data_IF_283752420258
#
_entry.id   IF_283752420258
#
_cell.length_a   1.000
_cell.length_b   1.000
_cell.length_c   1.000
_cell.angle_alpha   90.00
_cell.angle_beta   90.00
_cell.angle_gamma   90.00
#
_symmetry.space_group_name_H-M   'P 1'
#
loop_
_entity.id
_entity.type
_entity.pdbx_description
1 polymer ?
#
# COMPACT_ATOMS: atom_id res chain seq x y z
N UNK A 1 9.54 -20.83 12.36
CA UNK A 1 9.29 -19.20 12.47
C UNK A 1 9.89 -17.98 11.86
N UNK A 2 10.15 -16.80 11.64
CA UNK A 2 11.00 -16.01 11.42
C UNK A 2 10.63 -14.89 10.89
N UNK A 3 11.32 -13.58 10.88
CA UNK A 3 10.96 -11.96 10.80
C UNK A 3 11.13 -12.48 8.75
N UNK A 4 10.02 -12.02 8.31
CA UNK A 4 10.76 -11.85 7.43
C UNK A 4 10.41 -10.81 6.20
N UNK A 5 10.28 -9.66 6.83
CA UNK A 5 10.17 -8.22 6.16
C UNK A 5 10.04 -7.26 7.56
N UNK A 6 11.06 -5.96 7.45
CA UNK A 6 11.05 -5.13 8.60
C UNK A 6 10.45 -3.50 7.75
N UNK A 7 9.19 -2.99 8.31
CA UNK A 7 9.51 -1.52 8.46
C UNK A 7 9.38 -0.65 8.90
N UNK A 8 9.37 1.06 8.94
CA UNK A 8 8.97 1.26 10.05
C UNK A 8 8.57 1.39 11.27
N UNK A 9 7.25 0.40 11.26
CA UNK A 9 6.45 0.32 12.06
C UNK A 9 6.33 -1.09 12.27
N UNK A 10 5.99 -1.93 11.52
CA UNK A 10 5.52 -3.63 11.29
C UNK A 10 7.30 -4.12 10.98
N UNK A 11 6.69 -5.53 11.84
CA UNK A 11 7.28 -7.18 10.99
C UNK A 11 6.70 -7.71 10.54
N UNK A 12 6.71 -8.50 9.70
CA UNK A 12 5.98 -9.68 9.22
C UNK A 12 6.42 -10.69 9.29
N UNK A 13 6.39 -11.85 10.19
CA UNK A 13 6.74 -12.74 10.69
C UNK A 13 5.78 -14.12 9.69
N UNK A 14 6.66 -14.70 9.34
CA UNK A 14 6.52 -16.38 8.52
C UNK A 14 6.41 -17.06 9.82
N UNK A 15 5.19 -17.92 9.91
CA UNK A 15 5.01 -19.24 10.93
C UNK A 15 5.20 -20.47 9.92
N UNK A 16 5.56 -20.26 8.54
CA UNK A 16 6.08 -21.50 7.74
C UNK A 16 4.68 -21.86 7.72
N UNK A 17 4.14 -20.88 7.12
CA UNK A 17 2.53 -21.06 6.43
C UNK A 17 2.31 -20.52 5.42
N UNK A 18 2.09 -21.66 3.95
CA UNK A 18 2.24 -20.82 3.11
C UNK A 18 1.47 -20.06 2.68
N UNK A 19 0.20 -19.63 3.17
CA UNK A 19 -1.10 -19.12 2.84
C UNK A 19 -1.34 -17.70 3.60
N UNK A 20 -0.23 -17.95 4.80
CA UNK A 20 -0.92 -16.48 5.99
C UNK A 20 0.32 -16.47 6.59
N UNK A 21 0.60 -14.75 6.58
CA UNK A 21 1.59 -14.05 7.30
C UNK A 21 0.99 -13.53 8.20
N UNK A 22 1.64 -13.25 9.26
CA UNK A 22 1.61 -12.42 10.63
C UNK A 22 2.68 -10.97 10.50
N UNK A 23 1.51 -9.99 10.67
CA UNK A 23 1.87 -8.85 11.18
C UNK A 23 2.03 -8.29 12.32
N UNK A 24 3.10 -7.96 12.99
CA UNK A 24 3.13 -7.29 14.00
C UNK A 24 3.59 -5.62 14.14
N UNK A 25 2.99 -4.94 14.92
CA UNK A 25 3.48 -3.65 15.25
C UNK A 25 4.41 -3.70 16.70
N UNK A 26 5.51 -2.90 15.99
CA UNK A 26 6.65 -2.53 16.59
C UNK A 26 7.30 -1.33 16.79
N UNK A 27 6.20 -0.57 16.32
CA UNK A 27 6.89 0.68 16.63
C UNK A 27 7.60 1.84 17.89
N UNK A 28 6.91 1.18 19.00
CA UNK A 28 6.88 1.88 20.56
C UNK A 28 7.67 0.54 21.23
N UNK A 29 8.61 1.16 22.46
CA UNK A 29 9.30 0.16 23.29
C UNK A 29 8.30 -0.87 23.88
N UNK A 30 7.21 -0.25 24.32
CA UNK A 30 6.44 -1.03 25.01
C UNK A 30 4.96 -1.93 24.01
N UNK A 31 5.36 -3.05 24.50
CA UNK A 31 4.42 -4.04 23.94
C UNK A 31 2.98 -3.71 24.18
N UNK A 32 2.55 -3.22 25.48
CA UNK A 32 1.14 -2.66 25.56
C UNK A 32 0.43 -1.41 24.42
N UNK A 33 1.66 -0.76 24.68
CA UNK A 33 1.28 0.78 23.41
C UNK A 33 1.10 0.32 22.42
N UNK A 34 2.12 -0.78 21.13
CA UNK A 34 1.70 -1.57 20.17
C UNK A 34 0.37 -2.47 20.31
N UNK A 35 -0.26 -3.04 21.20
CA UNK A 35 -1.12 -3.80 21.46
C UNK A 35 -2.11 -2.93 21.44
N UNK A 36 -2.36 -1.33 21.69
CA UNK A 36 -3.21 -0.78 21.71
C UNK A 36 -3.70 0.05 20.18
N UNK A 37 -2.78 0.23 19.82
CA UNK A 37 -2.50 0.92 18.40
C UNK A 37 -2.77 -0.48 17.65
N UNK A 38 -2.35 -1.32 17.66
CA UNK A 38 -3.15 -2.84 16.55
C UNK A 38 -4.26 -2.50 16.76
N UNK A 39 -5.02 -2.94 17.79
CA UNK A 39 -6.57 -3.11 18.00
C UNK A 39 -7.30 -1.46 17.73
N UNK A 40 -6.81 -0.39 18.24
CA UNK A 40 -7.28 0.75 16.89
C UNK A 40 -7.16 1.03 15.68
N UNK A 41 -5.61 -0.03 15.29
CA UNK A 41 -5.63 -0.38 13.48
C UNK A 41 -6.75 -1.01 13.23
N UNK A 42 -6.82 -1.95 13.63
CA UNK A 42 -8.09 -3.14 13.65
C UNK A 42 -9.45 -2.29 13.30
N UNK A 43 -10.02 -1.68 14.23
CA UNK A 43 -11.18 -1.04 14.44
C UNK A 43 -11.36 -0.07 13.27
N UNK A 44 -9.74 0.56 13.00
CA UNK A 44 -10.19 1.44 11.81
C UNK A 44 -10.18 1.40 10.54
N UNK A 45 -9.73 -0.35 9.77
CA UNK A 45 -10.26 -1.38 8.92
C UNK A 45 -11.57 -1.82 8.94
N UNK A 46 -12.23 -2.03 10.05
CA UNK A 46 -13.57 -2.01 10.37
C UNK A 46 -14.21 -1.26 9.87
N UNK A 47 -14.44 -0.28 10.54
CA UNK A 47 -15.17 0.80 10.10
C UNK A 47 -14.79 1.29 8.48
N UNK A 48 -13.58 1.35 7.31
CA UNK A 48 -13.67 1.16 6.53
C UNK A 48 -14.11 0.37 5.74
N UNK A 49 -14.38 -0.81 5.91
CA UNK A 49 -15.02 -2.15 5.32
C UNK A 49 -16.42 -1.59 5.71
N UNK A 50 -17.16 -1.33 6.40
CA UNK A 50 -18.53 -0.80 7.05
C UNK A 50 -19.29 -0.19 6.00
N UNK A 51 -18.66 0.70 5.59
CA UNK A 51 -19.04 1.61 4.70
C UNK A 51 -19.38 1.10 3.30
N UNK A 52 -20.66 1.14 2.95
CA UNK A 52 -21.59 0.10 1.89
C UNK A 52 -21.05 0.92 0.48
N UNK A 53 -20.97 2.30 0.64
CA UNK A 53 -20.36 2.55 -0.51
C UNK A 53 -19.24 2.77 -1.19
N UNK A 54 -18.50 2.46 -0.25
CA UNK A 54 -17.22 2.49 -0.87
C UNK A 54 -16.51 1.48 -1.68
N UNK A 55 -16.71 1.25 -2.38
CA UNK A 55 -16.36 -0.13 -3.57
C UNK A 55 -14.82 -0.16 -3.42
N UNK A 56 -13.93 0.55 -2.29
CA UNK A 56 -12.56 -0.33 -2.44
C UNK A 56 -12.42 -0.97 -1.23
N UNK A 57 -13.68 -1.33 -0.25
CA UNK A 57 -13.59 -2.19 0.91
C UNK A 57 -13.26 -3.51 0.37
N UNK A 58 -14.08 -4.16 -1.22
CA UNK A 58 -13.97 -4.98 -1.77
C UNK A 58 -12.27 -5.58 -1.88
N UNK A 59 -11.47 -4.67 -2.37
CA UNK A 59 -10.14 -5.16 -2.82
C UNK A 59 -9.15 -5.05 -1.23
N UNK A 60 -9.63 -4.87 -0.21
CA UNK A 60 -8.85 -4.60 1.06
C UNK A 60 -8.72 -5.88 0.95
N UNK A 61 -7.01 -6.39 1.56
CA UNK A 61 -7.09 -7.89 2.28
C UNK A 61 -7.42 -8.40 3.21
N UNK A 62 -8.14 -9.24 3.24
CA UNK A 62 -8.75 -10.18 4.51
C UNK A 62 -7.74 -10.24 6.02
N UNK A 63 -8.07 -9.23 6.74
CA UNK A 63 -7.55 -9.27 8.05
C UNK A 63 -8.03 -9.85 9.47
N UNK A 64 -7.42 -10.81 9.94
CA UNK A 64 -7.90 -11.01 11.16
C UNK A 64 -7.08 -10.82 12.43
N UNK A 65 -7.64 -10.23 13.62
CA UNK A 65 -6.57 -10.17 14.81
C UNK A 65 -6.86 -10.81 15.38
N UNK A 66 -5.67 -11.56 15.84
CA UNK A 66 -4.97 -12.41 16.49
C UNK A 66 -4.61 -12.15 17.36
N UNK A 67 -4.89 -12.57 19.09
CA UNK A 67 -3.92 -12.44 20.29
C UNK A 67 -3.01 -14.05 20.88
N UNK A 68 -1.47 -13.76 20.42
CA UNK A 68 -0.92 -14.96 21.12
C UNK A 68 -0.48 -14.67 21.83
N UNK A 69 0.35 -15.69 22.76
CA UNK A 69 1.06 -15.44 23.98
C UNK A 69 2.72 -15.12 24.01
N UNK A 70 3.04 -13.99 24.70
CA UNK A 70 4.32 -13.44 24.27
C UNK A 70 5.27 -14.51 24.21
N UNK A 71 5.41 -15.25 25.39
CA UNK A 71 6.23 -16.60 24.92
C UNK A 71 6.43 -17.38 23.87
N UNK A 72 5.57 -17.37 23.26
CA UNK A 72 5.76 -18.33 21.89
C UNK A 72 6.21 -17.34 20.73
N UNK A 73 6.69 -15.79 21.10
CA UNK A 73 7.52 -15.02 20.06
C UNK A 73 8.31 -14.05 20.62
N UNK A 74 8.87 -14.27 21.58
CA UNK A 74 9.49 -13.18 22.54
C UNK A 74 11.04 -13.02 21.60
N UNK A 75 11.63 -14.29 21.21
CA UNK A 75 12.54 -14.26 20.71
C UNK A 75 12.66 -13.28 19.63
N UNK A 76 11.56 -13.26 18.80
CA UNK A 76 11.39 -12.68 17.36
C UNK A 76 11.08 -10.52 17.75
N UNK A 77 10.62 -10.27 19.13
CA UNK A 77 10.29 -9.87 19.58
C UNK A 77 11.55 -8.34 20.18
N UNK A 78 11.99 -9.29 20.97
CA UNK A 78 13.08 -8.79 21.76
C UNK A 78 14.17 -7.73 20.98
N UNK A 79 14.21 -8.22 19.93
CA UNK A 79 15.39 -7.05 19.04
C UNK A 79 14.53 -5.56 18.76
N UNK A 80 13.24 -5.74 18.61
CA UNK A 80 12.79 -4.41 18.37
C UNK A 80 11.94 -3.64 19.63
N UNK A 81 11.31 -4.47 20.85
CA UNK A 81 10.37 -4.06 21.82
C UNK A 81 11.32 -4.79 23.42
N UNK A 82 11.70 -3.78 24.11
CA UNK A 82 12.55 -3.51 25.39
C UNK A 82 11.44 -3.66 26.67
N UNK A 83 9.99 -3.09 26.81
CA UNK A 83 9.33 -3.55 27.59
C UNK A 83 8.41 -4.43 27.65
N UNK A 84 8.29 -5.51 27.67
CA UNK A 84 7.30 -6.81 27.78
C UNK A 84 6.28 -6.58 29.17
N UNK A 85 5.55 -5.02 28.85
CA UNK A 85 4.54 -4.75 29.85
C UNK A 85 3.01 -5.52 30.30
N UNK A 86 2.94 -6.74 29.61
CA UNK A 86 1.73 -7.12 29.04
C UNK A 86 1.98 -8.64 28.42
N UNK A 87 1.26 -10.07 28.65
CA UNK A 87 1.77 -11.16 28.62
C UNK A 87 1.33 -11.46 27.25
N UNK A 88 0.53 -11.26 26.25
CA UNK A 88 -0.38 -11.15 24.96
C UNK A 88 0.62 -10.28 23.82
N UNK A 89 0.07 -10.82 22.90
CA UNK A 89 0.76 -9.66 22.13
C UNK A 89 -0.22 -10.04 20.63
N UNK A 90 -1.11 -8.45 20.34
CA UNK A 90 -1.93 -8.88 18.96
C UNK A 90 -1.28 -8.65 17.89
N UNK A 91 -1.38 -9.54 16.76
CA UNK A 91 -1.06 -9.28 15.62
C UNK A 91 -2.24 -9.26 14.67
N UNK A 92 -1.67 -8.96 13.37
CA UNK A 92 -2.64 -9.29 12.57
C UNK A 92 -2.54 -10.92 11.16
N UNK A 93 -3.18 -11.44 11.12
CA UNK A 93 -2.96 -12.75 10.21
C UNK A 93 -3.47 -12.04 9.17
N UNK A 94 -2.60 -12.17 7.80
CA UNK A 94 -3.01 -11.40 6.59
C UNK A 94 -2.52 -12.93 5.69
N UNK A 95 -3.28 -12.75 4.31
CA UNK A 95 -2.90 -13.65 3.55
C UNK A 95 -1.66 -13.07 2.73
N UNK A 96 -0.70 -14.35 2.36
CA UNK A 96 0.55 -14.22 2.14
C UNK A 96 0.33 -13.56 0.63
N UNK A 97 -0.15 -12.75 0.07
CA UNK A 97 0.07 -12.13 -1.26
C UNK A 97 1.13 -11.97 -2.21
N UNK A 98 2.21 -12.47 -1.94
CA UNK A 98 3.17 -13.37 -2.51
C UNK A 98 3.56 -14.52 -1.85
N UNK A 99 3.50 -15.97 -2.43
CA UNK A 99 3.73 -16.95 -1.75
C UNK A 99 5.39 -17.67 -2.67
N UNK A 100 6.01 -18.06 -2.30
CA UNK A 100 7.23 -18.32 -2.93
C UNK A 100 7.61 -18.72 -4.04
N UNK A 101 6.52 -19.10 -5.08
CA UNK A 101 6.31 -19.75 -6.48
C UNK A 101 6.85 -18.42 -7.12
N UNK A 102 6.57 -16.87 -6.69
CA UNK A 102 6.85 -15.46 -7.40
C UNK A 102 8.38 -15.48 -7.19
N UNK A 103 9.03 -16.36 -7.69
CA UNK A 103 10.63 -16.64 -7.35
C UNK A 103 11.93 -15.48 -8.20
N UNK A 104 10.89 -15.44 -9.52
CA UNK A 104 11.58 -14.28 -10.25
C UNK A 104 11.36 -12.75 -10.46
N UNK A 105 12.11 -11.58 -10.09
CA UNK A 105 11.78 -10.79 -10.14
C UNK A 105 12.48 -9.54 -11.37
N UNK A 106 11.18 -9.33 -11.99
CA UNK A 106 11.46 -8.55 -13.47
C UNK A 106 11.89 -7.36 -13.25
N UNK A 107 11.36 -6.40 -12.08
CA UNK A 107 11.02 -5.37 -12.01
C UNK A 107 11.39 -5.06 -11.16
N UNK A 108 11.76 -3.93 -10.49
CA UNK A 108 12.15 -3.42 -9.60
C UNK A 108 12.41 -2.09 -9.43
N UNK A 109 11.53 -0.81 -9.01
CA UNK A 109 12.06 0.29 -8.58
C UNK A 109 11.26 0.90 -7.02
N UNK A 110 11.27 2.36 -6.73
CA UNK A 110 10.52 2.63 -5.50
C UNK A 110 9.40 2.17 -5.31
N UNK A 111 8.79 2.41 -6.25
CA UNK A 111 6.68 2.02 -6.55
C UNK A 111 6.69 1.11 -7.47
N UNK A 112 7.43 0.10 -8.07
CA UNK A 112 6.71 -1.07 -8.55
C UNK A 112 7.92 -2.10 -8.58
N UNK A 113 6.82 -3.12 -8.30
CA UNK A 113 7.98 -5.07 -8.35
C UNK A 113 6.96 -5.85 -9.49
N UNK A 114 8.00 -6.35 -10.62
CA UNK A 114 7.19 -7.03 -10.60
C UNK A 114 7.60 -8.60 -10.68
N UNK A 115 6.82 -9.36 -10.20
CA UNK A 115 7.11 -10.65 -10.36
C UNK A 115 6.62 -11.58 -11.12
N UNK A 116 7.22 -12.71 -11.29
CA UNK A 116 6.66 -13.85 -12.72
C UNK A 116 7.00 -15.17 -11.67
N UNK A 117 6.64 -16.30 -12.16
CA UNK A 117 6.67 -17.31 -11.55
C UNK A 117 7.27 -18.41 -12.15
N UNK A 118 8.46 -18.90 -12.07
CA UNK A 118 9.09 -19.96 -13.52
C UNK A 118 8.64 -21.25 -13.35
N UNK A 119 8.12 -21.65 -12.19
CA UNK A 119 7.07 -22.70 -12.44
C UNK A 119 5.70 -22.36 -13.18
N UNK A 120 5.03 -21.23 -13.12
CA UNK A 120 3.82 -21.16 -13.79
C UNK A 120 4.28 -20.22 -14.54
N UNK A 121 4.30 -20.04 -16.02
CA UNK A 121 4.33 -19.09 -16.77
C UNK A 121 2.88 -18.61 -17.21
N UNK A 122 1.63 -19.00 -16.69
CA UNK A 122 0.72 -18.02 -16.48
C UNK A 122 0.49 -17.00 -15.53
N UNK A 123 1.59 -16.65 -14.16
CA UNK A 123 1.24 -15.82 -13.18
C UNK A 123 2.35 -14.93 -12.92
N UNK A 124 1.54 -13.51 -12.80
CA UNK A 124 2.36 -12.91 -13.01
C UNK A 124 2.06 -11.84 -11.58
N UNK A 125 2.95 -11.39 -10.53
CA UNK A 125 2.16 -10.52 -10.06
C UNK A 125 2.55 -8.81 -9.39
N UNK A 126 2.24 -7.98 -9.32
CA UNK A 126 2.46 -6.75 -9.91
C UNK A 126 2.28 -5.94 -8.10
N UNK A 127 3.40 -5.74 -7.11
CA UNK A 127 2.90 -5.25 -6.22
C UNK A 127 3.43 -3.41 -6.72
N UNK A 128 2.47 -3.18 -5.91
CA UNK A 128 3.15 -1.09 -6.54
C UNK A 128 2.36 -0.12 -5.64
N UNK A 129 2.73 0.73 -5.35
CA UNK A 129 2.82 1.67 -4.38
C UNK A 129 1.98 3.04 -5.43
N UNK A 130 0.26 3.37 -5.32
CA UNK A 130 -0.05 4.09 -6.32
C UNK A 130 -0.08 5.94 -5.83
N UNK A 131 0.16 5.52 -4.70
CA UNK A 131 0.38 7.37 -3.99
C UNK A 131 -0.92 8.21 -3.99
N UNK A 132 -0.39 9.21 -4.57
CA UNK A 132 -1.41 10.51 -4.52
C UNK A 132 -1.72 10.50 -6.47
N UNK A 133 -2.97 9.43 -6.44
CA UNK A 133 -3.94 9.30 -7.47
C UNK A 133 -4.81 10.96 -8.07
N UNK A 134 -5.23 11.03 -6.81
CA UNK A 134 -6.03 13.15 -6.86
C UNK A 134 -5.46 13.82 -5.66
N UNK A 135 -4.98 14.85 -6.65
CA UNK A 135 -4.59 16.36 -5.78
C UNK A 135 -4.95 17.95 -6.82
N UNK A 136 -5.72 18.10 -6.10
CA UNK A 136 -6.44 19.29 -6.54
C UNK A 136 -5.19 20.54 -6.52
N UNK A 137 -4.26 20.66 -7.78
CA UNK A 137 -3.09 21.81 -7.53
C UNK A 137 -2.54 21.35 -9.40
N UNK A 138 -1.89 22.77 -9.57
CA UNK A 138 -1.22 22.56 -10.89
C UNK A 138 -0.28 21.78 -11.49
N UNK A 139 0.66 21.61 -10.23
CA UNK A 139 1.63 20.17 -10.06
C UNK A 139 1.25 19.17 -9.98
N UNK A 140 2.25 17.58 -10.38
CA UNK A 140 2.16 16.78 -9.98
C UNK A 140 2.85 16.67 -9.00
N UNK A 141 2.13 16.43 -7.37
CA UNK A 141 2.60 16.03 -6.45
C UNK A 141 3.83 15.01 -6.19
N UNK A 142 2.91 13.75 -6.68
CA UNK A 142 3.85 12.62 -7.05
C UNK A 142 5.52 12.82 -7.64
N UNK A 143 5.38 13.18 -9.06
CA UNK A 143 6.57 13.47 -9.36
C UNK A 143 7.43 15.08 -9.28
N UNK A 144 6.69 16.01 -8.80
CA UNK A 144 7.63 16.67 -7.76
C UNK A 144 8.05 16.47 -6.78
N UNK A 145 7.68 15.66 -5.85
CA UNK A 145 8.29 14.61 -4.85
C UNK A 145 9.22 13.94 -4.47
N UNK A 146 9.22 13.16 -6.06
CA UNK A 146 10.51 12.41 -6.46
C UNK A 146 11.31 13.26 -6.84
N UNK A 147 11.35 13.95 -7.81
CA UNK A 147 12.60 15.29 -8.12
C UNK A 147 13.19 15.83 -6.69
N UNK A 148 12.12 16.70 -5.99
CA UNK A 148 12.97 17.28 -4.82
C UNK A 148 13.28 15.76 -3.82
N UNK A 149 13.48 14.60 -3.96
CA UNK A 149 14.20 13.05 -3.34
C UNK A 149 14.78 12.60 -4.44
N UNK A 150 15.42 13.69 -5.47
CA UNK A 150 16.29 12.84 -6.21
C UNK A 150 15.93 11.61 -6.61
N UNK A 151 14.85 11.24 -7.15
CA UNK A 151 14.26 9.83 -7.87
C UNK A 151 14.21 10.34 -9.08
N UNK A 152 15.24 10.34 -10.22
CA UNK A 152 15.04 10.69 -11.06
C UNK A 152 14.68 9.22 -11.99
N UNK A 153 15.20 8.52 -11.99
CA UNK A 153 15.26 7.17 -12.45
C UNK A 153 13.07 6.25 -12.61
N UNK A 154 12.58 7.54 -12.12
CA UNK A 154 10.88 7.15 -12.09
C UNK A 154 10.49 8.57 -12.59
N UNK A 155 10.14 7.84 -14.11
CA UNK A 155 9.42 9.17 -15.20
C UNK A 155 8.20 8.54 -15.23
N UNK A 156 7.66 7.92 -14.64
CA UNK A 156 6.19 7.63 -14.62
C UNK A 156 5.25 8.17 -13.43
N UNK A 157 3.94 8.41 -14.02
CA UNK A 157 2.76 8.69 -12.73
C UNK A 157 1.57 7.81 -12.79
N UNK A 158 1.23 7.11 -11.35
CA UNK A 158 -0.23 6.42 -11.81
C UNK A 158 -1.32 7.23 -11.85
N UNK A 159 -1.25 7.86 -11.66
CA UNK A 159 -2.31 9.21 -11.68
C UNK A 159 -2.76 9.30 -13.19
N UNK A 160 -2.01 9.15 -14.29
CA UNK A 160 -1.88 9.10 -15.69
C UNK A 160 -3.43 7.95 -15.90
N UNK A 161 -2.85 6.62 -15.17
CA UNK A 161 -3.93 5.61 -15.67
C UNK A 161 -4.97 5.78 -15.32
N UNK A 162 -5.78 6.80 -14.62
CA UNK A 162 -7.07 7.54 -14.42
C UNK A 162 -7.86 7.58 -15.87
N UNK A 163 -7.28 8.15 -16.89
CA UNK A 163 -7.63 8.72 -17.74
C UNK A 163 -6.69 8.08 -19.17
N UNK A 164 -6.07 7.49 -18.75
CA UNK A 164 -4.51 6.63 -19.96
C UNK A 164 -4.56 5.10 -19.46
N UNK A 165 -5.42 4.25 -19.99
CA UNK A 165 -5.54 3.19 -19.43
C UNK A 165 -3.83 2.54 -20.56
N UNK A 166 -3.18 3.12 -21.49
CA UNK A 166 -2.17 2.68 -22.48
C UNK A 166 -0.92 3.07 -21.49
N UNK A 167 -0.83 3.88 -20.53
CA UNK A 167 -0.11 4.49 -19.68
C UNK A 167 0.65 3.42 -19.05
N UNK A 168 0.00 2.16 -18.83
CA UNK A 168 0.56 1.20 -18.05
C UNK A 168 1.44 0.74 -18.79
N UNK A 169 1.43 0.39 -20.18
CA UNK A 169 2.16 -0.82 -21.05
C UNK A 169 3.56 0.08 -22.05
N UNK A 170 3.41 1.42 -22.20
CA UNK A 170 3.98 2.22 -22.80
C UNK A 170 5.07 3.24 -21.67
N UNK A 171 4.86 3.27 -20.57
CA UNK A 171 5.22 3.83 -19.54
C UNK A 171 5.80 3.54 -18.32
N UNK A 172 4.62 2.86 -17.40
CA UNK A 172 5.48 2.04 -16.55
C UNK A 172 6.23 0.62 -16.58
N UNK A 173 5.61 -0.24 -17.62
CA UNK A 173 6.35 -1.53 -17.90
C UNK A 173 6.56 -1.43 -19.23
N UNK A 174 7.03 -0.57 -20.20
CA UNK A 174 7.53 0.02 -21.51
C UNK A 174 8.75 -1.05 -21.52
N UNK A 175 9.48 -1.39 -21.27
CA UNK A 175 10.98 -1.81 -20.88
C UNK A 175 10.40 -3.28 -20.72
N UNK A 176 9.77 -3.68 -20.34
CA UNK A 176 9.38 -5.08 -19.74
C UNK A 176 8.11 -5.44 -21.17
N UNK A 177 7.71 -4.67 -21.74
CA UNK A 177 6.58 -5.14 -22.61
C UNK A 177 6.95 -6.34 -23.79
N UNK A 178 8.00 -6.12 -24.22
CA UNK A 178 8.30 -7.90 -25.21
C UNK A 178 8.92 -8.69 -24.32
N UNK A 179 9.04 -9.23 -22.65
CA UNK A 179 9.41 -10.05 -22.27
C UNK A 179 7.78 -10.54 -21.44
N UNK A 180 6.99 -9.92 -21.40
CA UNK A 180 5.69 -10.13 -21.02
C UNK A 180 4.64 -11.17 -21.92
N UNK A 181 3.85 -12.04 -21.25
CA UNK A 181 2.63 -12.72 -21.97
C UNK A 181 1.99 -12.03 -22.80
N UNK A 182 1.53 -11.95 -23.79
CA UNK A 182 0.32 -11.17 -25.05
C UNK A 182 -0.74 -11.01 -23.90
N UNK A 183 -1.32 -12.54 -23.69
CA UNK A 183 -2.25 -12.67 -22.87
C UNK A 183 -2.25 -11.85 -21.20
N UNK A 184 -1.47 -12.13 -21.19
CA UNK A 184 -1.68 -10.81 -20.18
C UNK A 184 -1.67 -9.04 -20.06
N UNK A 185 -1.03 -8.87 -20.90
CA UNK A 185 -0.82 -7.43 -21.51
C UNK A 185 -2.24 -7.27 -21.82
N UNK A 186 -3.06 -7.83 -22.91
CA UNK A 186 -4.35 -8.08 -22.82
C UNK A 186 -5.53 -7.74 -21.71
N UNK A 187 -5.26 -8.63 -21.33
CA UNK A 187 -6.07 -9.18 -19.65
C UNK A 187 -5.96 -7.99 -19.23
N UNK A 188 -4.85 -7.47 -18.85
CA UNK A 188 -4.05 -5.86 -18.21
C UNK A 188 -4.93 -4.96 -18.79
N UNK A 189 -4.61 -5.03 -20.16
CA UNK A 189 -5.64 -3.34 -21.09
C UNK A 189 -6.57 -3.20 -21.09
N UNK A 190 -7.28 -4.38 -20.82
CA UNK A 190 -9.00 -4.55 -21.15
C UNK A 190 -9.56 -4.35 -19.44
N UNK A 191 -8.93 -4.96 -18.45
CA UNK A 191 -9.30 -4.37 -17.25
C UNK A 191 -8.93 -2.54 -16.62
N UNK A 192 -7.85 -2.32 -17.34
CA UNK A 192 -7.62 -0.73 -17.43
C UNK A 192 -8.50 -0.19 -17.91
N UNK A 193 -9.23 -0.25 -18.62
CA UNK A 193 -10.38 0.10 -19.92
C UNK A 193 -11.68 0.52 -19.05
N UNK A 194 -11.35 -0.80 -18.10
CA UNK A 194 -12.65 -1.35 -17.24
C UNK A 194 -13.13 -0.03 -16.48
N UNK A 195 -14.72 0.49 -16.02
CA UNK A 195 -14.99 1.74 -15.37
C UNK A 195 -14.46 1.65 -14.13
N UNK A 196 -14.18 0.29 -13.13
CA UNK A 196 -13.97 0.08 -11.87
C UNK A 196 -12.60 -0.64 -11.36
N UNK A 197 -11.75 -0.11 -12.77
CA UNK A 197 -10.57 -0.45 -12.56
C UNK A 197 -10.13 0.48 -10.81
N UNK A 198 -8.89 -0.12 -10.56
CA UNK A 198 -8.26 -0.01 -8.92
C UNK A 198 -8.63 1.37 -9.34
N UNK A 199 -7.87 2.29 -10.15
CA UNK A 199 -6.99 3.08 -9.79
C UNK A 199 -8.20 4.47 -10.46
N UNK A 200 -9.10 4.11 -10.87
CA UNK A 200 -10.46 5.03 -10.96
C UNK A 200 -11.06 5.07 -9.32
N UNK A 201 -10.86 3.52 -8.97
CA UNK A 201 -11.65 3.81 -7.45
C UNK A 201 -10.87 4.93 -7.15
N UNK A 202 -9.54 4.69 -6.44
CA UNK A 202 -8.71 5.05 -5.64
C UNK A 202 -8.82 6.43 -5.98
N UNK A 203 -8.89 6.97 -7.27
CA UNK A 203 -9.34 8.28 -7.53
C UNK A 203 -10.38 9.42 -7.04
N UNK A 204 -11.26 8.47 -7.09
CA UNK A 204 -12.83 8.80 -6.75
C UNK A 204 -12.57 8.85 -5.02
N UNK A 205 -12.46 7.82 -4.43
CA UNK A 205 -12.20 8.41 -3.22
C UNK A 205 -11.29 9.18 -2.59
N UNK A 206 -10.15 8.97 -3.30
CA UNK A 206 -9.10 10.15 -2.78
C UNK A 206 -9.83 11.82 -2.98
N UNK A 207 -10.58 11.85 -4.20
CA UNK A 207 -11.08 13.03 -4.45
C UNK A 207 -12.35 13.37 -3.04
N UNK A 208 -13.33 12.54 -3.00
CA UNK A 208 -14.28 12.39 -2.04
C UNK A 208 -13.89 13.07 -0.83
N UNK A 209 -12.58 12.46 0.11
CA UNK A 209 -12.27 12.46 0.64
C UNK A 209 -11.42 13.57 0.97
N UNK A 210 -10.89 14.51 -0.14
CA UNK A 210 -10.00 15.68 0.03
C UNK A 210 -9.85 16.76 0.77
N UNK A 211 -9.16 16.77 1.61
CA UNK A 211 -8.99 17.81 2.33
C UNK A 211 -7.67 19.29 2.29
N UNK A 212 -7.85 20.26 1.34
CA UNK A 212 -6.19 20.78 1.18
C UNK A 212 -5.88 21.15 2.64
N UNK A 213 -4.42 20.44 2.17
CA UNK A 213 -3.59 20.61 3.85
C UNK A 213 -3.13 21.95 4.31
N UNK A 214 -3.20 22.67 3.31
CA UNK A 214 -2.68 24.67 3.90
C UNK A 214 -3.97 25.10 4.49
N UNK A 215 -4.93 24.62 4.94
CA UNK A 215 -6.11 25.13 5.62
C UNK A 215 -6.39 24.72 6.98
N UNK A 216 -5.05 23.68 7.60
CA UNK A 216 -4.69 22.90 8.43
C UNK A 216 -4.09 23.53 9.16
N UNK A 217 -4.16 24.15 10.79
CA UNK A 217 -3.21 24.33 11.54
C UNK A 217 -2.73 23.25 13.10
N UNK A 218 -4.07 22.70 13.21
CA UNK A 218 -3.96 21.68 14.73
C UNK A 218 -4.46 20.30 14.68
N UNK A 219 -3.48 19.34 15.11
CA UNK A 219 -3.66 18.25 15.45
C UNK A 219 -5.04 17.76 15.52
N UNK A 220 -5.80 18.53 16.54
CA UNK A 220 -7.35 18.93 16.37
C UNK A 220 -8.52 18.96 14.99
N UNK A 221 -7.75 19.09 14.46
CA UNK A 221 -8.60 19.06 13.22
C UNK A 221 -8.38 17.96 12.19
N UNK A 222 -7.56 16.81 12.53
CA UNK A 222 -7.15 15.79 11.63
C UNK A 222 -8.61 14.90 12.40
N UNK A 223 -9.90 15.26 11.24
CA UNK A 223 -10.87 13.71 11.25
C UNK A 223 -10.86 12.63 10.82
N UNK A 224 -11.30 12.13 11.00
CA UNK A 224 -11.59 10.30 10.04
C UNK A 224 -10.85 10.36 8.65
N UNK A 225 -11.96 11.35 7.93
CA UNK A 225 -11.80 11.40 6.45
C UNK A 225 -10.14 11.80 6.26
N UNK A 226 -9.35 12.84 6.43
CA UNK A 226 -8.38 13.31 6.40
C UNK A 226 -7.38 12.00 6.74
N UNK A 227 -7.69 11.26 7.62
CA UNK A 227 -6.65 9.77 8.18
C UNK A 227 -6.72 9.27 7.17
N UNK A 228 -8.12 8.74 6.90
CA UNK A 228 -8.07 7.79 5.58
C UNK A 228 -7.31 8.20 4.79
N UNK A 229 -7.59 9.55 4.13
CA UNK A 229 -6.87 9.68 2.95
C UNK A 229 -6.22 9.73 2.85
N UNK A 230 -4.90 10.00 4.11
CA UNK A 230 -3.58 10.18 4.01
C UNK A 230 -3.45 8.42 4.29
N UNK A 231 -3.94 7.27 4.49
CA UNK A 231 -3.85 5.78 4.51
C UNK A 231 -3.55 5.82 3.26
N UNK A 232 -4.66 6.02 2.70
CA UNK A 232 -5.21 5.58 0.98
C UNK A 232 -3.89 5.71 -0.17
N UNK A 233 -3.07 6.96 0.40
CA UNK A 233 -2.35 7.79 -0.15
C UNK A 233 -0.67 6.71 -0.09
N UNK A 234 -0.88 5.60 0.43
CA UNK A 234 0.61 5.34 1.34
C UNK A 234 0.27 3.71 1.17
N UNK A 235 -1.26 3.31 0.77
CA UNK A 235 -1.46 1.96 0.62
C UNK A 235 -0.58 1.16 -0.74
N UNK A 236 -0.25 -0.04 -0.36
CA UNK A 236 0.38 -1.38 -1.53
C UNK A 236 -0.78 -2.40 -1.98
N UNK A 237 -0.73 -1.57 -3.81
CA UNK A 237 -1.31 -2.64 -3.97
C UNK A 237 -0.74 -3.69 -4.84
N UNK A 238 -0.98 -5.22 -4.71
CA UNK A 238 -1.31 -6.47 -4.95
C UNK A 238 -2.25 -6.72 -6.59
N UNK A 239 -1.72 -6.77 -7.83
CA UNK A 239 -2.71 -6.99 -8.95
C UNK A 239 -1.59 -8.42 -9.56
N UNK A 240 -2.69 -9.59 -9.38
CA UNK A 240 -2.20 -10.61 -9.36
C UNK A 240 -2.62 -11.16 -11.13
N UNK A 241 -1.88 -11.72 -11.79
CA UNK A 241 -2.75 -12.29 -13.29
C UNK A 241 -2.73 -13.67 -13.15
N UNK A 242 -3.62 -14.70 -13.20
CA UNK A 242 -3.59 -15.91 -13.56
C UNK A 242 -4.43 -16.56 -13.93
N UNK A 243 -4.11 -16.88 -14.79
CA UNK A 243 -4.99 -17.48 -16.38
C UNK A 243 -6.11 -18.88 -15.62
N UNK A 244 -5.24 -19.52 -14.41
CA UNK A 244 -5.99 -20.50 -14.00
C UNK A 244 -7.42 -20.20 -13.43
N UNK A 245 -7.72 -18.62 -13.10
CA UNK A 245 -8.80 -18.16 -12.45
C UNK A 245 -9.62 -17.76 -13.08
N UNK A 246 -11.03 -17.57 -12.52
CA UNK A 246 -12.17 -17.27 -13.67
C UNK A 246 -11.83 -15.57 -14.07
N UNK A 247 -11.57 -14.96 -13.07
CA UNK A 247 -11.47 -13.19 -13.19
C UNK A 247 -10.27 -12.76 -14.03
N UNK A 248 -8.88 -13.85 -14.41
CA UNK A 248 -7.75 -13.17 -14.56
C UNK A 248 -7.00 -12.70 -13.87
N UNK A 249 -7.49 -11.35 -13.50
CA UNK A 249 -6.90 -10.45 -12.71
C UNK A 249 -7.23 -10.20 -11.12
N UNK A 250 -6.53 -10.44 -9.96
CA UNK A 250 -6.84 -9.99 -8.58
C UNK A 250 -6.04 -9.53 -8.13
N UNK A 251 -6.62 -8.30 -7.43
CA UNK A 251 -6.51 -7.17 -6.80
C UNK A 251 -6.66 -6.83 -5.16
N UNK A 252 -5.39 -6.99 -4.59
CA UNK A 252 -5.61 -7.14 -3.08
C UNK A 252 -4.71 -5.50 -2.94
N UNK A 253 -5.52 -4.91 -1.81
CA UNK A 253 -4.42 -3.90 -1.33
C UNK A 253 -4.04 -3.68 0.32
N UNK A 254 -3.13 -3.44 0.73
CA UNK A 254 -2.75 -4.08 2.00
C UNK A 254 -2.25 -2.54 2.64
N UNK A 255 -1.56 -2.14 3.38
CA UNK A 255 -0.80 -0.60 4.94
C UNK A 255 -2.13 0.19 4.85
N UNK A 256 -3.47 0.10 4.60
CA UNK A 256 -4.34 0.43 5.23
C UNK A 256 -4.12 0.79 6.78
N UNK A 257 -3.35 1.56 7.59
CA UNK A 257 -3.03 1.36 8.72
C UNK A 257 -3.24 3.22 9.39
N UNK A 258 -4.14 2.99 10.45
CA UNK A 258 -4.51 4.53 10.83
C UNK A 258 -3.05 5.24 10.82
N UNK A 259 -3.53 6.82 10.85
CA UNK A 259 -1.94 7.91 10.63
C UNK A 259 -2.59 8.43 11.93
N UNK A 260 -0.97 8.61 12.62
CA UNK A 260 -1.26 8.98 14.06
C UNK A 260 -1.67 11.11 14.09
N UNK A 261 -2.46 11.39 14.46
CA UNK A 261 -2.85 12.70 14.05
C UNK A 261 -1.77 13.67 13.79
N UNK A 262 -0.37 13.28 15.15
CA UNK A 262 0.62 14.03 15.25
C UNK A 262 1.45 13.82 13.83
N UNK A 263 1.70 13.02 12.83
CA UNK A 263 2.19 13.24 11.79
C UNK A 263 1.10 14.63 11.10
N UNK A 264 0.36 15.39 11.20
CA UNK A 264 -0.13 16.51 10.44
C UNK A 264 1.48 17.75 10.57
N UNK A 265 2.25 18.35 11.15
CA UNK A 265 2.94 19.03 11.28
C UNK A 265 4.14 18.47 10.41
N UNK A 266 4.33 16.96 10.31
CA UNK A 266 5.15 16.03 8.68
C UNK A 266 4.35 16.27 7.79
N UNK A 267 3.20 16.64 7.40
CA UNK A 267 2.41 16.43 6.27
C UNK A 267 2.40 18.21 5.51
N UNK A 268 2.08 19.16 6.58
CA UNK A 268 2.51 20.52 6.62
C UNK A 268 3.86 20.86 6.10
N UNK A 269 5.06 20.42 6.55
CA UNK A 269 6.17 20.56 6.03
C UNK A 269 6.54 20.19 5.09
N UNK A 270 6.22 18.74 4.69
CA UNK A 270 6.21 18.52 3.14
C UNK A 270 5.23 18.96 2.31
N UNK A 271 4.51 19.60 2.90
CA UNK A 271 4.44 20.10 1.53
C UNK A 271 4.02 21.70 1.33
N UNK A 272 4.81 22.22 2.12
CA UNK A 272 5.62 23.18 2.36
C UNK A 272 6.60 23.66 1.67
N UNK A 273 7.65 22.14 1.69
CA UNK A 273 9.06 21.97 0.75
C UNK A 273 8.64 22.18 -0.68
N UNK A 274 7.46 21.23 -1.09
CA UNK A 274 6.70 20.99 -2.44
C UNK A 274 6.00 22.34 -2.80
N UNK A 275 5.92 23.01 -2.00
CA UNK A 275 4.96 24.67 -2.64
C UNK A 275 6.39 25.27 -2.95
N UNK A 276 7.39 25.37 -2.30
CA UNK A 276 8.58 26.11 -2.35
C UNK A 276 9.47 25.45 -3.09
N UNK A 277 9.40 24.36 -3.95
CA UNK A 277 10.44 23.43 -4.68
C UNK A 277 9.93 24.41 -5.99
N UNK A 278 11.16 24.60 -7.00
CA UNK A 278 10.87 25.58 -8.16
C UNK A 278 10.57 24.78 -9.24
N UNK A 279 11.18 23.67 -8.87
CA UNK A 279 11.40 22.55 -10.41
C UNK A 279 10.27 21.72 -10.06
N UNK A 280 9.01 21.71 -10.17
CA UNK A 280 7.81 21.50 -9.88
C UNK A 280 7.75 20.83 -11.38
N UNK A 281 6.99 19.26 -11.16
CA UNK A 281 6.48 18.94 -12.65
C UNK A 281 4.75 19.12 -12.65
N UNK A 282 4.93 19.09 -13.76
CA UNK A 282 2.95 19.39 -14.32
C UNK A 282 3.46 17.84 -15.42
N UNK A 283 1.45 18.24 -15.48
CA UNK A 283 1.31 16.91 -16.70
C UNK A 283 0.49 17.64 -17.32
#
# INVERSE_FOLDING_TARGET
>A
MKVIAKGNANIIIDYDDPLYLYRCLVRDSSLKINNLNTVENFKFLQKFKADEDNRLSYYLCTVELLQLQVNEIRDLLEEYITKFDTEVVYVFKLENLKPNYYDSLLWNDHFTRVYFSKEFSNKILIELKPKWIYYQSPYCRNCTHNQLKSRSNINYCYSHLVNNESYFFTNILGDLKHSLPPEFIISMESYMRGPKNIFKLLYETQKSLYVPLGTLNHSSEVDYNLLLLMALRDVTLFIEWDTSKDQHIYINFIDLDRKPSSKLSYWLKTHEKLEMFPDKVYH
#
